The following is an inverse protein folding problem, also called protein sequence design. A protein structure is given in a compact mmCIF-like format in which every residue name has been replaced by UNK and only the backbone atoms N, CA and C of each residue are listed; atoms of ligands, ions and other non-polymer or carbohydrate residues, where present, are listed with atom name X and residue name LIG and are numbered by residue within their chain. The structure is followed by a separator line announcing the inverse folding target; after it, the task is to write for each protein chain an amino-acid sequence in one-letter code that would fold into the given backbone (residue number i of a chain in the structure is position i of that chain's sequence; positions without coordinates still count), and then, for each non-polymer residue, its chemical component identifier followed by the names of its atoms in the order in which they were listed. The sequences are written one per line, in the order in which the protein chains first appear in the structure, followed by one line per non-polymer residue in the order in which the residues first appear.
data_IF_209513027531
#
_entry.id   IF_209513027531
#
_cell.length_a   1.000
_cell.length_b   1.000
_cell.length_c   1.000
_cell.angle_alpha   90.00
_cell.angle_beta   90.00
_cell.angle_gamma   90.00
#
_symmetry.space_group_name_H-M   'P 1'
#
loop_
_entity.id
_entity.type
_entity.pdbx_description
1 polymer ?
#
# COMPACT_ATOMS: atom_id res chain seq x y z
N UNK A 1 -13.12 16.79 11.56
CA UNK A 1 -13.43 17.16 9.61
C UNK A 1 -11.57 17.18 9.06
N UNK A 2 -11.92 17.00 7.81
CA UNK A 2 -10.59 16.69 7.07
C UNK A 2 -10.22 17.70 6.37
N UNK A 3 -9.07 18.38 6.39
CA UNK A 3 -8.46 19.61 5.65
C UNK A 3 -8.11 19.47 4.72
N UNK A 4 -8.17 17.88 3.98
CA UNK A 4 -7.21 17.91 2.85
C UNK A 4 -7.27 18.61 1.64
N UNK A 5 -6.28 19.25 1.01
CA UNK A 5 -7.05 20.05 -0.62
C UNK A 5 -5.83 19.46 -1.51
N UNK A 6 -6.50 19.37 -2.60
CA UNK A 6 -5.23 19.34 -3.67
C UNK A 6 -5.95 19.61 -5.04
N UNK A 7 -5.20 20.34 -6.00
CA UNK A 7 -5.51 20.78 -7.78
C UNK A 7 -5.93 19.40 -8.30
N UNK A 8 -5.85 18.64 -7.74
CA UNK A 8 -6.07 17.15 -8.75
C UNK A 8 -7.14 16.38 -8.24
N UNK A 9 -8.43 16.37 -9.15
CA UNK A 9 -9.83 15.71 -8.71
C UNK A 9 -9.52 14.62 -8.79
N UNK A 10 -8.71 13.69 -9.30
CA UNK A 10 -8.22 12.36 -9.09
C UNK A 10 -7.55 12.43 -7.57
N UNK A 11 -7.06 13.12 -7.80
CA UNK A 11 -6.33 12.34 -5.54
C UNK A 11 -7.57 12.77 -4.91
N UNK A 12 -8.25 13.84 -4.85
CA UNK A 12 -9.50 13.78 -3.89
C UNK A 12 -10.34 12.65 -4.19
N UNK A 13 -10.55 12.19 -5.00
CA UNK A 13 -11.29 10.97 -5.10
C UNK A 13 -10.52 9.77 -4.37
N UNK A 14 -9.18 9.59 -4.49
CA UNK A 14 -8.51 8.98 -3.82
C UNK A 14 -8.54 8.96 -2.60
N UNK A 15 -8.22 10.36 -2.01
CA UNK A 15 -8.42 10.70 -1.09
C UNK A 15 -9.56 10.40 0.19
N UNK A 16 -10.88 10.21 -0.45
CA UNK A 16 -12.10 9.88 -0.03
C UNK A 16 -12.01 8.30 0.31
N UNK A 17 -11.42 7.86 -0.20
CA UNK A 17 -10.86 6.22 0.25
C UNK A 17 -10.42 5.68 1.41
N UNK A 18 -9.75 7.35 1.55
CA UNK A 18 -9.22 6.92 3.56
C UNK A 18 -10.14 7.16 4.53
N UNK A 19 -11.34 7.58 4.33
CA UNK A 19 -12.57 7.84 4.87
C UNK A 19 -13.46 6.75 4.51
N UNK A 20 -13.19 5.30 4.12
CA UNK A 20 -13.58 4.35 3.94
C UNK A 20 -13.66 3.22 4.74
N UNK A 21 -13.70 4.01 6.94
CA UNK A 21 -13.37 3.37 7.47
C UNK A 21 -14.03 1.33 7.54
N UNK A 22 -15.07 1.07 6.91
CA UNK A 22 -15.55 -0.45 6.87
C UNK A 22 -14.94 -0.92 5.46
N UNK A 23 -14.23 -0.29 4.71
CA UNK A 23 -13.45 -1.05 3.74
C UNK A 23 -14.48 -1.27 2.56
N UNK A 24 -15.25 -1.23 1.84
CA UNK A 24 -16.74 -1.45 1.47
C UNK A 24 -15.90 -1.16 -0.19
N UNK A 25 -15.14 -0.39 -0.10
CA UNK A 25 -14.42 0.20 -1.18
C UNK A 25 -13.09 -0.66 -1.56
N UNK A 26 -12.28 -1.27 -0.64
CA UNK A 26 -11.44 -2.16 -0.56
C UNK A 26 -11.32 -3.09 -1.72
N UNK A 27 -11.27 -2.88 -2.82
CA UNK A 27 -11.37 -3.83 -4.21
C UNK A 27 -10.44 -4.97 -4.02
N UNK A 28 -9.52 -4.69 -3.72
CA UNK A 28 -7.95 -5.79 -3.86
C UNK A 28 -7.64 -6.12 -2.89
N UNK A 29 -7.99 -7.54 -2.48
CA UNK A 29 -8.10 -8.62 -1.60
C UNK A 29 -6.73 -9.22 -1.38
N UNK A 30 -6.06 -9.68 -0.62
CA UNK A 30 -4.87 -10.79 -0.96
C UNK A 30 -5.64 -12.43 -0.74
N UNK A 31 -5.10 -13.22 -1.41
CA UNK A 31 -5.62 -14.72 -1.71
C UNK A 31 -5.34 -15.32 -0.22
N UNK A 32 -4.20 -15.14 0.17
CA UNK A 32 -3.22 -15.89 1.68
C UNK A 32 -3.71 -15.49 2.84
N UNK A 33 -4.44 -14.40 2.74
CA UNK A 33 -4.66 -13.70 4.17
C UNK A 33 -5.95 -12.53 3.70
N UNK A 34 -6.33 -11.97 5.31
CA UNK A 34 -7.64 -11.00 5.37
C UNK A 34 -7.30 -9.65 4.94
N UNK A 35 -5.94 -9.30 4.56
CA UNK A 35 -5.26 -7.79 3.69
C UNK A 35 -6.60 -7.22 3.02
N UNK A 36 -6.73 -6.12 2.66
CA UNK A 36 -7.97 -6.16 1.61
C UNK A 36 -7.31 -4.31 1.80
N UNK A 37 -7.10 -3.66 0.46
CA UNK A 37 -6.72 -2.27 0.27
C UNK A 37 -7.56 -1.64 -1.01
N UNK A 38 -7.54 -0.07 -0.88
CA UNK A 38 -7.94 0.61 -2.15
C UNK A 38 -6.93 0.53 -3.01
N UNK A 39 -5.38 0.17 -3.08
CA UNK A 39 -4.57 0.49 -4.34
C UNK A 39 -3.85 -1.18 -4.36
N UNK A 40 -4.13 -1.24 -5.93
CA UNK A 40 -3.61 -2.61 -6.62
C UNK A 40 -1.78 -2.35 -6.32
N UNK A 41 -0.90 -1.14 -6.39
CA UNK A 41 0.82 -1.09 -5.89
C UNK A 41 0.13 -1.55 -4.79
N UNK A 42 -0.58 -1.34 -3.39
CA UNK A 42 0.05 -1.61 -2.01
C UNK A 42 -0.63 -2.56 -2.50
N UNK A 43 -1.35 -3.96 -3.04
CA UNK A 43 -1.60 -4.92 -2.59
C UNK A 43 -0.44 -6.37 -3.00
N UNK A 44 0.25 -5.55 -4.63
CA UNK A 44 1.51 -5.80 -5.05
C UNK A 44 2.52 -6.01 -4.10
N UNK A 45 2.26 -4.88 -3.43
CA UNK A 45 3.38 -4.22 -2.34
C UNK A 45 3.27 -5.79 -0.64
N UNK A 46 1.95 -5.50 -0.76
CA UNK A 46 2.00 -6.76 0.68
C UNK A 46 1.90 -8.18 0.28
N UNK A 47 1.73 -8.41 -1.23
CA UNK A 47 2.06 -9.80 -1.59
C UNK A 47 3.85 -10.39 -1.70
N UNK A 48 4.46 -9.07 -1.64
CA UNK A 48 5.81 -9.62 -1.32
C UNK A 48 6.18 -10.42 0.20
N UNK A 49 5.03 -9.62 1.29
CA UNK A 49 5.36 -10.09 2.30
C UNK A 49 5.55 -11.96 2.70
N UNK A 50 4.33 -12.11 1.84
CA UNK A 50 3.94 -13.56 1.90
C UNK A 50 5.21 -14.39 0.90
N UNK A 51 6.21 -13.98 0.00
CA UNK A 51 7.01 -14.38 -1.10
C UNK A 51 8.20 -14.30 0.31
N UNK A 52 8.43 -15.86 0.25
CA UNK A 52 9.71 -16.49 1.58
C UNK A 52 10.59 -16.08 1.20
N UNK A 53 11.76 -15.42 1.36
CA UNK A 53 13.22 -15.54 0.59
C UNK A 53 13.04 -14.63 -0.44
N UNK A 54 12.78 -13.35 -0.31
CA UNK A 54 12.62 -12.13 -1.26
C UNK A 54 13.73 -11.77 -1.07
N UNK A 55 14.75 -11.77 -1.72
CA UNK A 55 16.15 -11.12 -1.77
C UNK A 55 15.87 -9.44 -1.77
N UNK A 56 16.62 -8.90 -0.41
CA UNK A 56 16.11 -7.52 -0.36
C UNK A 56 17.30 -6.69 -1.01
N UNK A 57 16.89 -6.30 -2.31
CA UNK A 57 17.33 -5.47 -3.41
C UNK A 57 17.87 -4.22 -3.09
N UNK A 58 17.35 -3.38 -1.90
CA UNK A 58 17.92 -2.24 -1.74
C UNK A 58 18.43 -2.50 -0.39
N UNK A 59 19.88 -2.11 -0.43
CA UNK A 59 20.32 -2.20 1.18
C UNK A 59 20.87 -0.74 1.32
N UNK A 60 20.63 -0.43 2.64
CA UNK A 60 21.51 1.05 2.49
C UNK A 60 22.91 0.97 2.73
N UNK A 61 23.47 2.29 2.29
CA UNK A 61 24.85 2.13 2.38
C UNK A 61 25.51 2.61 3.71
N UNK A 62 24.85 3.40 4.45
CA UNK A 62 25.21 3.58 5.86
C UNK A 62 25.05 2.22 6.84
N UNK A 63 24.00 1.49 6.69
CA UNK A 63 23.88 0.49 8.09
C UNK A 63 23.17 -1.08 7.33
N UNK A 64 23.13 -2.27 8.20
CA UNK A 64 22.78 -3.21 7.18
C UNK A 64 21.60 -2.99 6.90
N UNK A 65 20.90 -2.44 6.86
CA UNK A 65 19.15 -2.32 6.74
C UNK A 65 19.08 -2.61 5.43
N UNK A 66 18.22 -3.96 4.94
CA UNK A 66 17.88 -4.10 3.47
C UNK A 66 16.23 -3.99 3.89
N UNK A 67 15.96 -3.69 2.24
CA UNK A 67 14.36 -4.02 2.24
C UNK A 67 14.14 -4.07 0.84
N UNK A 68 12.91 -4.74 0.04
CA UNK A 68 12.41 -4.68 -0.97
C UNK A 68 11.68 -3.87 -1.27
N UNK A 69 11.39 -2.66 -0.78
CA UNK A 69 10.47 -2.01 -1.04
C UNK A 69 11.29 -0.63 -1.70
N UNK A 70 11.44 0.09 -2.76
CA UNK A 70 12.28 1.12 -3.40
C UNK A 70 11.76 2.52 -2.97
#
# INVERSE_FOLDING_TARGET
MCDYKTHFKQNLKQHQLVHDVQGIHKKYKCGMCDYKTHWNSSLKRHKLKHAEGIDKKYKCELCHYKTHFK
#
